data_IF_827530099685
#
_entry.id   IF_827530099685
#
_cell.length_a   1.000
_cell.length_b   1.000
_cell.length_c   1.000
_cell.angle_alpha   90.00
_cell.angle_beta   90.00
_cell.angle_gamma   90.00
#
_symmetry.space_group_name_H-M   'P 1'
#
loop_
_entity.id
_entity.type
_entity.pdbx_description
1 polymer ?
#
# COMPACT_ATOMS: atom_id res chain seq x y z
N UNK A 1 -14.81 -12.68 -27.98
CA UNK A 1 -14.54 -11.71 -27.10
C UNK A 1 -14.66 -11.66 -25.94
N UNK A 2 -15.74 -12.65 -25.53
CA UNK A 2 -15.93 -12.34 -24.03
C UNK A 2 -15.01 -12.77 -23.47
N UNK A 3 -14.19 -14.33 -23.78
CA UNK A 3 -14.00 -15.38 -23.81
C UNK A 3 -12.49 -14.83 -23.86
N UNK A 4 -11.82 -13.56 -24.45
CA UNK A 4 -11.05 -12.77 -24.31
C UNK A 4 -10.12 -12.31 -23.51
N UNK A 5 -11.28 -11.91 -22.58
CA UNK A 5 -11.18 -11.54 -21.42
C UNK A 5 -10.84 -12.42 -19.86
N UNK A 6 -11.68 -13.44 -20.13
CA UNK A 6 -11.32 -14.33 -19.31
C UNK A 6 -10.40 -15.82 -19.95
N UNK A 7 -10.50 -15.57 -20.87
CA UNK A 7 -8.94 -17.02 -21.01
C UNK A 7 -7.65 -16.37 -21.50
N UNK A 8 -7.25 -15.08 -21.66
CA UNK A 8 -6.12 -14.46 -22.35
C UNK A 8 -5.33 -13.66 -21.57
N UNK A 9 -6.23 -13.41 -19.56
CA UNK A 9 -5.45 -12.64 -18.82
C UNK A 9 -4.08 -12.98 -18.46
N UNK A 10 -3.00 -13.96 -18.92
CA UNK A 10 -2.11 -14.29 -18.61
C UNK A 10 -1.55 -13.57 -19.85
N UNK A 11 -1.81 -13.48 -20.60
CA UNK A 11 -1.24 -12.87 -22.29
C UNK A 11 -1.59 -11.34 -22.32
N UNK A 12 -2.54 -11.18 -21.78
CA UNK A 12 -3.00 -9.32 -21.42
C UNK A 12 -2.01 -8.92 -20.22
N UNK A 13 -1.71 -9.23 -19.09
CA UNK A 13 -1.41 -8.64 -18.53
C UNK A 13 0.24 -8.15 -19.02
N UNK A 14 1.29 -8.81 -19.25
CA UNK A 14 2.43 -9.10 -19.89
C UNK A 14 2.31 -7.23 -20.78
N UNK A 15 1.29 -7.68 -21.89
CA UNK A 15 1.18 -6.37 -22.60
C UNK A 15 0.94 -5.07 -21.82
N UNK A 16 -0.28 -5.24 -20.63
CA UNK A 16 -0.09 -4.06 -19.87
C UNK A 16 0.48 -3.64 -19.03
N UNK A 17 1.74 -3.98 -18.50
CA UNK A 17 2.77 -3.89 -18.10
C UNK A 17 4.22 -3.32 -18.59
N UNK A 18 4.42 -3.88 -20.21
CA UNK A 18 5.07 -3.13 -20.81
C UNK A 18 5.06 -1.56 -21.18
N UNK A 19 5.91 -0.89 -20.85
CA UNK A 19 6.14 0.62 -21.58
C UNK A 19 6.37 0.65 -22.93
N UNK A 20 6.33 -0.67 -23.58
CA UNK A 20 6.78 -0.30 -25.20
C UNK A 20 5.76 0.56 -25.96
N UNK A 21 4.50 -0.04 -25.92
CA UNK A 21 3.54 0.43 -26.13
C UNK A 21 3.15 1.93 -26.64
N UNK A 22 3.36 2.51 -26.05
CA UNK A 22 3.00 4.19 -25.15
C UNK A 22 2.72 4.85 -26.72
N UNK A 23 3.92 4.84 -27.22
CA UNK A 23 3.85 5.62 -28.41
C UNK A 23 2.85 5.11 -29.74
N UNK A 24 2.94 3.17 -29.86
CA UNK A 24 1.67 2.97 -31.26
C UNK A 24 0.33 3.39 -30.12
N UNK A 25 0.35 3.81 -29.15
CA UNK A 25 -1.23 4.40 -28.32
C UNK A 25 -1.39 5.71 -28.99
N UNK A 26 -0.12 6.86 -28.42
CA UNK A 26 -0.16 7.97 -28.74
C UNK A 26 -0.50 8.14 -30.42
N UNK A 27 0.07 7.33 -31.13
CA UNK A 27 0.28 7.69 -32.71
C UNK A 27 -1.35 7.35 -32.82
N UNK A 28 -2.21 6.30 -32.73
CA UNK A 28 -3.44 6.19 -32.84
C UNK A 28 -4.24 7.69 -32.28
N UNK A 29 -3.93 8.15 -31.17
CA UNK A 29 -4.79 9.69 -30.67
C UNK A 29 -4.15 10.56 -31.64
N UNK A 30 -2.87 10.78 -31.93
CA UNK A 30 -2.83 11.96 -33.03
C UNK A 30 -3.78 11.84 -34.71
N UNK A 31 -3.59 10.78 -34.96
CA UNK A 31 -4.80 10.08 -35.94
C UNK A 31 -5.96 10.38 -35.77
N UNK A 32 -6.34 10.18 -35.40
CA UNK A 32 -7.76 10.88 -34.72
C UNK A 32 -8.04 12.23 -34.11
N UNK A 33 -7.06 12.87 -33.18
CA UNK A 33 -7.19 14.47 -33.51
C UNK A 33 -7.09 14.91 -35.16
N UNK A 34 -6.05 14.71 -35.45
CA UNK A 34 -5.61 15.14 -36.60
C UNK A 34 -7.05 15.47 -37.53
N UNK A 35 -7.99 14.38 -37.81
CA UNK A 35 -9.24 14.15 -38.09
C UNK A 35 -10.66 14.80 -37.36
N UNK A 36 -9.95 15.31 -36.27
CA UNK A 36 -10.90 16.25 -35.36
C UNK A 36 -12.25 15.08 -34.42
N UNK A 37 -11.10 14.07 -34.32
CA UNK A 37 -12.48 13.05 -33.74
C UNK A 37 -11.96 13.50 -32.53
N UNK A 38 -12.39 12.56 -31.34
CA UNK A 38 -11.94 12.23 -30.20
C UNK A 38 -10.76 11.18 -29.97
N UNK A 39 -9.74 11.54 -29.17
CA UNK A 39 -8.34 10.82 -29.30
C UNK A 39 -8.51 9.07 -28.80
N UNK A 40 -9.91 9.04 -28.35
CA UNK A 40 -9.86 7.62 -28.18
C UNK A 40 -10.57 6.94 -29.52
N UNK A 41 -11.00 7.47 -30.24
CA UNK A 41 -12.05 6.82 -31.62
C UNK A 41 -11.34 5.68 -31.84
N UNK A 42 -10.16 5.69 -31.95
CA UNK A 42 -9.04 4.24 -32.87
C UNK A 42 -8.87 3.40 -31.18
N UNK A 43 -9.00 3.55 -30.37
CA UNK A 43 -8.59 2.94 -29.32
C UNK A 43 -9.69 1.68 -29.03
N UNK A 44 -8.59 0.56 -28.83
CA UNK A 44 -9.45 -0.66 -28.41
C UNK A 44 -9.66 -0.85 -26.86
N UNK A 45 -10.71 -1.21 -26.26
CA UNK A 45 -10.85 -1.87 -24.74
C UNK A 45 -9.29 -1.55 -24.26
N UNK A 46 -8.53 -2.75 -24.44
CA UNK A 46 -7.09 -2.94 -23.87
C UNK A 46 -6.30 -1.88 -24.41
N UNK A 47 -6.19 -0.97 -25.42
CA UNK A 47 -5.62 -0.12 -25.37
C UNK A 47 -5.69 1.67 -24.74
N UNK A 48 -7.34 1.90 -24.21
CA UNK A 48 -7.75 2.76 -23.09
C UNK A 48 -7.01 2.53 -21.80
N UNK A 49 -7.18 0.75 -21.36
CA UNK A 49 -7.07 0.33 -20.33
C UNK A 49 -5.26 0.99 -19.81
N UNK A 50 -4.61 0.38 -21.00
CA UNK A 50 -3.08 0.69 -21.05
C UNK A 50 -2.69 2.29 -20.88
N UNK A 51 -3.51 2.74 -22.12
CA UNK A 51 -3.30 4.70 -21.81
C UNK A 51 -3.58 5.17 -19.93
N UNK A 52 -4.61 4.69 -19.88
CA UNK A 52 -5.35 5.23 -18.66
C UNK A 52 -3.71 4.81 -17.37
N UNK A 53 -3.66 3.49 -17.30
CA UNK A 53 -2.82 2.70 -16.89
C UNK A 53 -0.90 3.34 -16.70
N UNK A 54 -0.97 3.81 -18.24
CA UNK A 54 0.53 4.62 -18.24
C UNK A 54 0.50 6.06 -18.45
N UNK A 55 -0.66 6.69 -18.26
CA UNK A 55 -1.19 7.95 -18.39
C UNK A 55 0.04 8.70 -17.32
N UNK A 56 1.09 9.95 -17.93
CA UNK A 56 1.96 10.35 -17.69
C UNK A 56 1.22 12.16 -17.38
N UNK A 57 1.21 12.25 -15.97
CA UNK A 57 1.04 13.65 -15.38
C UNK A 57 1.66 14.99 -15.07
N UNK A 58 2.85 14.80 -15.09
CA UNK A 58 3.42 15.00 -14.10
C UNK A 58 5.32 15.16 -15.39
N UNK A 59 6.07 16.31 -15.86
CA UNK A 59 7.20 16.23 -16.34
C UNK A 59 8.12 15.58 -15.55
N UNK A 60 8.17 15.45 -14.15
CA UNK A 60 9.00 14.33 -13.68
C UNK A 60 8.61 13.28 -13.78
N UNK A 61 9.43 12.76 -14.07
CA UNK A 61 8.78 11.11 -13.97
C UNK A 61 8.66 10.19 -12.87
N UNK A 62 9.60 10.74 -11.65
CA UNK A 62 9.50 10.23 -10.56
C UNK A 62 7.96 10.49 -9.35
N UNK A 63 6.88 11.51 -10.18
CA UNK A 63 5.76 11.83 -9.60
C UNK A 63 5.00 11.04 -10.21
N UNK A 64 5.11 10.46 -11.46
CA UNK A 64 3.93 9.34 -11.93
C UNK A 64 3.84 8.42 -11.49
N UNK A 65 3.00 7.72 -11.97
CA UNK A 65 2.38 5.87 -11.59
C UNK A 65 3.37 5.30 -11.15
N UNK A 66 4.23 4.66 -10.10
CA UNK A 66 5.29 3.78 -9.95
C UNK A 66 4.65 2.30 -10.48
N UNK A 67 5.73 1.42 -10.78
CA UNK A 67 5.04 0.34 -10.87
C UNK A 67 4.47 -0.99 -10.42
N UNK A 68 4.42 -0.58 -9.17
CA UNK A 68 3.23 -1.41 -8.17
C UNK A 68 1.87 -0.68 -7.98
N UNK A 69 1.91 0.75 -7.92
CA UNK A 69 0.66 1.61 -8.46
C UNK A 69 0.17 1.12 -9.89
N UNK A 70 0.69 1.02 -11.43
CA UNK A 70 0.19 0.24 -12.41
C UNK A 70 -0.23 -0.94 -11.91
N UNK A 71 0.58 -1.88 -11.47
CA UNK A 71 0.14 -3.74 -11.33
C UNK A 71 -1.35 -3.85 -10.34
N UNK A 72 -1.25 -2.64 -9.78
CA UNK A 72 -2.71 -2.54 -8.50
C UNK A 72 -3.73 -2.10 -9.29
N UNK A 73 -3.50 -0.78 -10.18
CA UNK A 73 -5.09 -0.36 -11.01
C UNK A 73 -5.05 -1.35 -12.64
N UNK A 74 -4.22 -2.45 -13.18
CA UNK A 74 -4.64 -3.23 -13.97
C UNK A 74 -5.03 -4.58 -13.44
N UNK A 75 -4.52 -4.88 -12.29
CA UNK A 75 -5.39 -5.87 -11.27
C UNK A 75 -6.86 -5.53 -11.30
N UNK A 76 -6.91 -4.32 -10.61
CA UNK A 76 -8.77 -3.96 -10.29
C UNK A 76 -9.88 -3.97 -11.35
N UNK A 77 -9.09 -2.96 -12.73
CA UNK A 77 -9.47 -2.85 -13.53
C UNK A 77 -9.60 -4.45 -14.76
N UNK A 78 -8.78 -4.75 -14.75
CA UNK A 78 -9.26 -6.38 -15.30
C UNK A 78 -9.96 -7.46 -14.36
N UNK A 79 -10.15 -7.28 -13.22
CA UNK A 79 -11.39 -7.49 -11.71
C UNK A 79 -12.41 -7.65 -12.39
N UNK A 80 -12.54 -6.04 -12.50
CA UNK A 80 -14.22 -5.25 -13.11
C UNK A 80 -14.55 -5.61 -14.45
N UNK A 81 -13.57 -5.89 -15.31
CA UNK A 81 -13.92 -6.34 -16.62
C UNK A 81 -14.20 -7.88 -17.04
N UNK A 82 -13.55 -8.52 -15.66
CA UNK A 82 -13.95 -10.08 -15.77
C UNK A 82 -15.31 -10.18 -14.88
N UNK A 83 -15.71 -9.46 -13.68
CA UNK A 83 -16.74 -9.50 -13.36
C UNK A 83 -17.73 -9.12 -13.91
N UNK A 84 -18.09 -8.28 -15.40
CA UNK A 84 -18.82 -8.09 -15.85
C UNK A 84 -18.99 -9.17 -16.88
N UNK A 85 -18.28 -9.77 -17.31
CA UNK A 85 -18.24 -11.13 -18.14
C UNK A 85 -18.50 -12.26 -17.39
N UNK A 86 -17.87 -12.70 -16.68
CA UNK A 86 -18.59 -13.53 -15.95
C UNK A 86 -20.22 -13.94 -15.13
N UNK A 87 -20.47 -12.37 -15.10
CA UNK A 87 -21.77 -12.33 -14.87
C UNK A 87 -22.93 -11.90 -15.79
N UNK A 88 -22.49 -11.89 -16.98
CA UNK A 88 -22.88 -11.13 -18.26
C UNK A 88 -24.79 -11.71 -18.19
N UNK A 89 -25.28 -12.47 -17.69
CA UNK A 89 -26.54 -12.78 -17.71
C UNK A 89 -27.53 -12.24 -16.72
N UNK A 90 -26.62 -12.42 -15.38
CA UNK A 90 -27.17 -11.04 -14.20
C UNK A 90 -27.11 -9.83 -14.64
N UNK A 91 -26.23 -9.56 -14.65
CA UNK A 91 -26.08 -8.42 -15.12
C UNK A 91 -26.84 -7.67 -16.97
N UNK A 92 -27.78 -8.49 -17.42
CA UNK A 92 -28.18 -7.82 -18.65
C UNK A 92 -27.46 -7.66 -20.00
N UNK A 93 -25.93 -7.96 -19.69
CA UNK A 93 -24.96 -7.33 -20.64
C UNK A 93 -24.93 -8.32 -21.75
N UNK A 94 -25.69 -7.24 -22.94
CA UNK A 94 -26.17 -7.75 -24.40
C UNK A 94 -24.41 -8.13 -24.80
N UNK A 95 -24.19 -9.79 -25.06
CA UNK A 95 -22.78 -9.87 -26.05
C UNK A 95 -22.93 -9.51 -27.40
N UNK A 96 -24.42 -9.76 -28.13
CA UNK A 96 -24.39 -9.20 -29.40
C UNK A 96 -24.20 -7.89 -29.91
N UNK A 97 -24.45 -6.61 -29.18
CA UNK A 97 -23.79 -5.39 -28.67
C UNK A 97 -22.77 -5.63 -28.72
N UNK A 98 -21.78 -6.43 -27.88
CA UNK A 98 -20.07 -6.42 -27.20
C UNK A 98 -19.68 -6.74 -28.66
N UNK A 99 -19.95 -7.57 -29.53
CA UNK A 99 -19.20 -8.25 -30.55
C UNK A 99 -19.43 -7.27 -31.92
N UNK A 100 -20.81 -6.20 -32.05
CA UNK A 100 -21.11 -5.30 -32.85
C UNK A 100 -20.28 -3.85 -32.82
N UNK A 101 -20.21 -3.61 -31.59
CA UNK A 101 -19.35 -2.41 -30.87
C UNK A 101 -17.34 -2.64 -30.79
N UNK A 102 -17.32 -4.06 -30.76
CA UNK A 102 -15.97 -4.69 -30.33
C UNK A 102 -15.26 -4.21 -29.42
N UNK A 103 -16.12 -3.78 -28.11
CA UNK A 103 -15.80 -3.32 -26.82
C UNK A 103 -16.65 -3.75 -25.75
N UNK A 104 -16.55 -4.17 -24.81
CA UNK A 104 -16.96 -4.03 -23.15
C UNK A 104 -17.31 -2.87 -22.91
N UNK A 105 -16.61 -2.15 -23.28
CA UNK A 105 -16.64 -0.89 -22.32
C UNK A 105 -17.63 0.13 -22.81
N UNK A 106 -17.37 0.06 -23.82
CA UNK A 106 -18.80 0.82 -24.30
C UNK A 106 -20.26 0.54 -24.65
N UNK A 107 -20.39 -0.96 -24.06
CA UNK A 107 -21.43 -1.52 -24.16
C UNK A 107 -22.15 -1.46 -22.98
N UNK A 108 -21.46 -0.90 -22.25
CA UNK A 108 -21.62 -0.77 -20.35
C UNK A 108 -22.65 0.05 -20.45
N UNK A 109 -23.91 0.10 -19.46
CA UNK A 109 -25.03 0.86 -19.30
C UNK A 109 -25.04 0.97 -18.02
N UNK A 110 -25.20 2.34 -17.47
CA UNK A 110 -25.56 2.32 -15.56
C UNK A 110 -26.28 1.51 -15.07
N UNK A 111 -27.51 0.76 -15.68
CA UNK A 111 -27.51 -0.26 -14.80
C UNK A 111 -26.70 -1.53 -14.55
N UNK A 112 -25.59 -1.73 -15.39
CA UNK A 112 -24.77 -2.94 -15.10
C UNK A 112 -23.78 -2.49 -14.00
N UNK A 113 -23.63 -1.13 -13.47
CA UNK A 113 -23.25 -0.33 -12.45
C UNK A 113 -23.73 -0.37 -11.72
N UNK A 114 -24.82 -0.45 -11.53
CA UNK A 114 -25.96 -0.62 -9.94
C UNK A 114 -25.49 -2.06 -9.84
N UNK A 115 -25.67 -3.51 -10.44
CA UNK A 115 -25.31 -4.55 -10.56
C UNK A 115 -24.03 -4.19 -9.68
N UNK A 116 -23.36 -4.17 -10.38
CA UNK A 116 -21.46 -4.29 -10.12
C UNK A 116 -22.06 -3.75 -8.23
N UNK A 117 -22.56 -2.58 -7.89
CA UNK A 117 -21.99 -2.31 -7.04
C UNK A 117 -22.96 -3.02 -5.76
N UNK A 118 -24.23 -4.02 -6.52
CA UNK A 118 -24.85 -5.02 -5.48
C UNK A 118 -24.14 -5.99 -5.54
N UNK A 119 -23.23 -6.66 -6.33
CA UNK A 119 -22.58 -7.77 -6.00
C UNK A 119 -20.89 -7.69 -5.57
N UNK A 120 -20.15 -6.65 -5.52
CA UNK A 120 -19.42 -6.22 -5.24
C UNK A 120 -19.84 -6.32 -3.71
N UNK A 121 -20.41 -5.79 -2.78
CA UNK A 121 -21.22 -5.73 -1.85
C UNK A 121 -21.84 -7.15 -0.86
N UNK A 122 -21.78 -8.01 -1.87
CA UNK A 122 -22.17 -9.70 -1.43
C UNK A 122 -21.17 -10.50 -1.67
N UNK A 123 -20.12 -10.00 -2.42
CA UNK A 123 -19.59 -11.13 -2.90
C UNK A 123 -18.10 -11.56 -2.12
N UNK A 124 -18.04 -12.76 -1.68
CA UNK A 124 -17.01 -13.61 -0.52
C UNK A 124 -15.19 -13.32 -1.18
N UNK A 125 -14.66 -12.84 -0.14
CA UNK A 125 -13.28 -12.38 -0.81
C UNK A 125 -12.12 -13.80 -0.88
N UNK A 126 -13.24 -15.12 -0.98
CA UNK A 126 -12.22 -16.22 -1.42
C UNK A 126 -10.91 -16.69 -0.28
N UNK A 127 -10.42 -16.20 0.53
CA UNK A 127 -9.76 -16.14 1.96
C UNK A 127 -10.73 -16.85 3.18
N UNK A 128 -11.47 -16.33 3.16
CA UNK A 128 -12.72 -16.42 4.72
C UNK A 128 -13.56 -16.92 4.40
N UNK A 129 -14.12 -16.86 3.20
CA UNK A 129 -16.19 -16.93 3.29
C UNK A 129 -16.70 -15.64 3.36
N UNK A 130 -15.76 -14.11 3.87
CA UNK A 130 -16.54 -13.06 4.51
C UNK A 130 -16.24 -12.20 3.08
N UNK A 131 -17.27 -11.38 3.36
CA UNK A 131 -17.31 -9.91 2.37
C UNK A 131 -16.55 -9.11 2.60
N UNK A 132 -16.46 -8.36 1.15
CA UNK A 132 -14.93 -7.30 1.63
C UNK A 132 -15.36 -6.36 2.57
N UNK A 133 -14.09 -5.96 3.38
CA UNK A 133 -13.96 -4.45 4.51
C UNK A 133 -14.71 -3.23 3.48
N UNK A 134 -15.66 -2.32 4.25
CA UNK A 134 -15.64 -1.15 3.78
C UNK A 134 -14.67 -0.54 3.09
N UNK A 135 -13.45 -0.29 3.99
CA UNK A 135 -11.98 0.18 3.21
C UNK A 135 -11.34 -0.76 2.03
N UNK A 136 -12.09 -1.63 1.63
CA UNK A 136 -11.70 -2.69 0.61
C UNK A 136 -12.74 -1.88 -0.59
N UNK A 137 -13.58 -1.82 -0.62
CA UNK A 137 -14.91 -1.25 -1.10
C UNK A 137 -14.95 -0.38 -1.71
N UNK A 138 -13.97 0.79 -0.38
CA UNK A 138 -13.62 2.33 -0.77
C UNK A 138 -12.72 2.56 -2.03
N UNK A 139 -11.60 1.45 -1.46
CA UNK A 139 -10.27 1.36 -2.66
C UNK A 139 -10.77 1.36 -3.99
N UNK A 140 -11.74 0.27 -4.38
CA UNK A 140 -12.10 -0.35 -5.46
C UNK A 140 -13.43 0.59 -6.20
N UNK A 141 -13.81 1.17 -5.43
CA UNK A 141 -14.82 1.73 -5.94
C UNK A 141 -14.63 3.41 -6.48
N UNK A 142 -13.27 3.83 -5.69
CA UNK A 142 -12.21 5.25 -6.23
C UNK A 142 -11.24 4.72 -7.47
N UNK A 143 -10.84 3.78 -7.62
CA UNK A 143 -10.45 3.47 -8.68
C UNK A 143 -11.28 3.56 -9.92
N UNK A 144 -12.27 2.47 -10.06
CA UNK A 144 -12.98 2.05 -10.76
C UNK A 144 -13.87 3.51 -11.56
N UNK A 145 -14.15 4.37 -10.45
CA UNK A 145 -14.91 5.43 -10.86
C UNK A 145 -13.96 6.69 -11.41
N UNK A 146 -12.77 6.58 -10.98
CA UNK A 146 -11.18 7.31 -11.44
C UNK A 146 -11.36 6.90 -13.30
N UNK A 147 -11.41 5.25 -13.24
CA UNK A 147 -10.94 4.96 -14.74
C UNK A 147 -12.09 5.05 -15.68
N UNK A 148 -13.73 4.71 -14.75
CA UNK A 148 -15.09 5.21 -15.69
C UNK A 148 -15.26 6.94 -16.18
N UNK A 149 -14.53 7.71 -15.48
CA UNK A 149 -14.42 9.24 -15.64
C UNK A 149 -13.74 9.27 -16.34
N UNK A 150 -12.51 9.31 -17.03
CA UNK A 150 -11.66 8.96 -17.51
C UNK A 150 -11.77 8.84 -19.05
N UNK A 151 -12.39 7.29 -19.13
CA UNK A 151 -12.87 7.28 -20.58
C UNK A 151 -14.41 8.17 -20.79
N UNK A 152 -15.21 8.63 -19.70
CA UNK A 152 -16.58 9.56 -20.46
C UNK A 152 -15.56 10.70 -20.95
N UNK A 153 -14.55 11.14 -19.75
CA UNK A 153 -13.98 12.76 -19.91
C UNK A 153 -13.37 12.51 -21.91
N UNK A 154 -12.63 11.28 -22.17
CA UNK A 154 -12.72 11.14 -23.61
C UNK A 154 -13.10 11.07 -24.75
N UNK A 155 -14.47 10.83 -24.29
CA UNK A 155 -15.81 10.40 -25.53
C UNK A 155 -15.03 8.95 -25.43
N UNK A 156 -14.67 8.16 -24.56
CA UNK A 156 -14.51 6.55 -25.61
C UNK A 156 -16.28 5.83 -24.90
N UNK A 157 -16.71 6.37 -23.74
CA UNK A 157 -17.97 5.59 -23.24
C UNK A 157 -18.79 7.43 -23.39
N UNK A 158 -20.02 7.00 -23.96
CA UNK A 158 -20.97 8.17 -24.00
C UNK A 158 -22.05 8.89 -22.82
N UNK A 159 -22.01 7.75 -21.38
CA UNK A 159 -23.08 7.80 -20.05
C UNK A 159 -21.69 7.44 -19.29
N UNK A 160 -21.77 8.92 -18.57
CA UNK A 160 -20.87 8.93 -17.27
C UNK A 160 -21.01 8.01 -15.94
N UNK A 161 -20.79 6.65 -16.49
CA UNK A 161 -20.91 5.72 -15.56
C UNK A 161 -20.31 5.29 -14.15
N UNK A 162 -19.73 6.69 -14.18
CA UNK A 162 -18.68 7.02 -13.26
C UNK A 162 -19.77 7.32 -11.96
N UNK A 163 -20.73 8.17 -12.36
CA UNK A 163 -21.95 8.99 -11.12
C UNK A 163 -22.89 7.31 -10.54
N UNK A 164 -22.85 6.12 -11.11
CA UNK A 164 -23.37 5.16 -10.68
C UNK A 164 -22.80 4.27 -9.38
N UNK A 165 -21.56 4.86 -9.86
CA UNK A 165 -20.56 4.02 -8.53
C UNK A 165 -20.72 4.54 -6.97
N UNK A 166 -21.35 3.89 -6.41
CA UNK A 166 -21.33 3.64 -4.85
C UNK A 166 -20.40 4.48 -3.76
N UNK A 167 -20.35 5.56 -3.24
CA UNK A 167 -19.16 5.40 -2.29
C UNK A 167 -19.15 4.91 -1.12
N UNK A 168 -18.12 4.67 -0.46
CA UNK A 168 -17.92 3.61 0.62
C UNK A 168 -17.21 4.77 1.54
N UNK A 169 -18.03 4.97 2.42
CA UNK A 169 -16.92 6.34 3.50
C UNK A 169 -16.55 5.22 4.97
N UNK A 170 -15.44 5.18 4.84
CA UNK A 170 -14.33 4.86 5.79
C UNK A 170 -14.80 5.15 7.14
N UNK A 171 -15.33 5.19 7.99
CA UNK A 171 -15.42 5.39 9.58
C UNK A 171 -14.31 4.94 10.55
N UNK A 172 -13.76 5.63 11.53
CA UNK A 172 -12.83 5.35 12.21
C UNK A 172 -13.03 3.85 12.80
N UNK A 173 -14.19 3.25 13.22
CA UNK A 173 -14.60 2.15 13.43
C UNK A 173 -14.24 0.97 12.34
N UNK A 174 -14.59 1.33 11.04
CA UNK A 174 -14.08 0.98 9.71
C UNK A 174 -12.36 0.32 9.69
N UNK A 175 -11.14 0.95 10.68
CA UNK A 175 -10.28 0.97 10.63
C UNK A 175 -9.69 -0.23 11.82
N UNK A 176 -8.73 -0.95 11.04
CA UNK A 176 -8.31 -2.02 11.90
C UNK A 176 -7.78 -1.50 13.29
N UNK A 177 -7.60 -2.17 14.66
CA UNK A 177 -7.26 -1.57 15.34
C UNK A 177 -5.61 -2.05 15.68
N UNK A 178 -4.76 -1.19 15.15
CA UNK A 178 -3.27 -1.21 15.52
C UNK A 178 -2.64 -0.78 16.66
N UNK A 179 -3.21 -0.32 17.42
CA UNK A 179 -2.53 0.10 18.85
C UNK A 179 -1.59 -0.78 19.10
N UNK A 180 -0.93 -0.92 19.93
CA UNK A 180 0.36 -1.39 20.84
C UNK A 180 1.14 -0.56 21.42
N UNK A 181 0.99 -0.97 23.07
CA UNK A 181 1.63 -0.49 24.29
C UNK A 181 2.95 -0.96 24.01
N UNK A 182 3.75 -0.36 24.56
CA UNK A 182 5.11 -0.17 25.12
C UNK A 182 5.58 -1.47 25.42
N UNK A 183 4.79 -1.84 26.85
CA UNK A 183 4.96 -2.80 27.49
C UNK A 183 4.75 -4.49 26.40
N UNK A 184 3.57 -4.38 25.46
CA UNK A 184 3.81 -5.23 24.62
C UNK A 184 4.62 -5.13 23.47
N UNK A 185 5.07 -4.28 23.35
CA UNK A 185 6.56 -4.01 22.36
C UNK A 185 7.83 -4.74 23.14
N UNK A 186 7.95 -4.41 24.42
CA UNK A 186 9.06 -5.22 24.59
C UNK A 186 8.10 -6.16 25.19
N UNK A 187 7.49 -6.87 25.21
CA UNK A 187 7.54 -8.58 25.41
C UNK A 187 8.42 -8.89 24.08
N UNK A 188 7.64 -8.66 22.78
CA UNK A 188 7.93 -9.37 21.94
C UNK A 188 9.20 -8.79 21.69
N UNK A 189 9.84 -7.92 21.96
CA UNK A 189 11.76 -7.60 21.89
C UNK A 189 12.00 -8.97 22.82
N UNK A 190 11.73 -8.90 24.27
CA UNK A 190 12.06 -9.73 25.09
C UNK A 190 12.04 -11.11 24.63
N UNK A 191 11.21 -11.39 23.86
CA UNK A 191 10.76 -13.19 23.44
C UNK A 191 12.10 -13.51 22.95
N UNK A 192 12.43 -12.33 21.73
CA UNK A 192 13.58 -13.09 20.94
C UNK A 192 15.06 -12.52 21.25
N UNK A 193 14.84 -11.58 22.43
CA UNK A 193 16.60 -11.19 23.17
C UNK A 193 17.13 -12.69 23.94
N UNK A 194 15.79 -12.96 24.60
CA UNK A 194 16.13 -13.97 25.50
C UNK A 194 16.48 -15.32 24.77
N UNK A 195 16.22 -15.45 23.77
CA UNK A 195 16.41 -16.65 23.06
C UNK A 195 17.49 -16.65 21.83
N UNK A 196 18.13 -15.69 22.32
CA UNK A 196 19.59 -15.13 21.39
C UNK A 196 19.25 -15.50 19.81
N UNK A 197 17.76 -15.06 19.71
CA UNK A 197 17.65 -14.68 18.06
C UNK A 197 17.79 -13.47 17.27
N UNK A 198 18.86 -13.20 17.75
CA UNK A 198 19.45 -11.91 16.78
C UNK A 198 19.03 -11.29 15.95
N UNK A 199 18.71 -11.98 14.46
CA UNK A 199 18.51 -11.14 13.15
C UNK A 199 17.09 -10.94 13.61
N UNK A 200 16.14 -11.88 14.09
CA UNK A 200 14.66 -11.03 14.16
C UNK A 200 14.26 -10.34 15.22
N UNK A 201 15.32 -10.33 16.31
CA UNK A 201 15.32 -9.36 17.20
C UNK A 201 16.02 -7.66 16.62
N UNK A 202 16.97 -8.05 15.97
CA UNK A 202 17.83 -6.73 15.17
C UNK A 202 16.44 -6.16 14.12
N UNK A 203 15.60 -6.71 13.33
CA UNK A 203 14.75 -6.23 12.80
C UNK A 203 13.57 -5.93 13.69
N UNK A 204 12.74 -6.89 14.35
CA UNK A 204 11.42 -5.84 15.18
C UNK A 204 12.47 -4.28 15.84
N UNK A 205 13.57 -4.43 16.65
CA UNK A 205 14.00 -3.69 16.83
C UNK A 205 14.35 -2.35 16.32
N UNK A 206 14.42 -2.26 15.22
CA UNK A 206 14.59 -1.39 14.14
C UNK A 206 13.54 -0.98 13.64
N UNK A 207 12.24 -1.89 13.73
CA UNK A 207 11.14 -1.14 13.15
C UNK A 207 10.58 -0.35 14.56
N UNK A 208 10.37 -0.90 15.64
CA UNK A 208 10.10 -0.37 16.92
C UNK A 208 11.00 0.80 17.22
N UNK A 209 11.76 1.00 17.23
CA UNK A 209 13.08 2.14 17.61
C UNK A 209 13.38 3.55 17.05
N UNK A 210 12.95 3.35 15.54
CA UNK A 210 13.04 4.32 14.07
C UNK A 210 11.21 4.52 13.53
N UNK A 211 10.66 3.78 13.83
CA UNK A 211 9.28 3.82 12.72
C UNK A 211 9.64 3.64 11.82
N UNK A 212 10.11 3.13 10.76
CA UNK A 212 10.60 3.18 9.78
C UNK A 212 10.02 2.48 8.88
N UNK A 213 9.45 2.48 7.21
CA UNK A 213 8.87 1.79 6.83
C UNK A 213 9.56 0.35 6.68
N UNK A 214 8.83 -1.35 6.65
CA UNK A 214 9.43 -2.19 5.86
C UNK A 214 10.51 -2.18 4.99
N UNK A 215 9.77 -1.56 3.77
CA UNK A 215 10.49 -1.05 2.94
C UNK A 215 11.48 -0.24 2.60
N UNK A 216 11.34 0.64 3.81
CA UNK A 216 13.00 1.56 3.82
C UNK A 216 13.76 0.17 4.04
N UNK A 217 14.05 -0.14 5.30
CA UNK A 217 15.19 -1.16 5.87
C UNK A 217 15.28 -1.96 4.68
N UNK A 218 14.29 -2.56 3.37
CA UNK A 218 14.68 -3.33 2.85
C UNK A 218 15.97 -2.55 1.44
N UNK A 219 15.72 -1.40 1.33
CA UNK A 219 16.58 -0.88 0.78
C UNK A 219 17.45 -0.14 0.75
N UNK A 220 17.85 -0.08 2.45
CA UNK A 220 19.05 0.99 2.75
C UNK A 220 20.18 -0.51 2.50
N UNK A 221 21.43 0.57 2.60
CA UNK A 221 22.77 -0.17 1.98
C UNK A 221 23.38 0.62 3.50
N UNK A 222 24.89 0.16 2.84
CA UNK A 222 26.03 0.72 4.52
C UNK A 222 26.57 2.26 4.32
N UNK A 223 26.33 2.40 2.88
CA UNK A 223 26.82 3.93 2.65
C UNK A 223 25.45 4.94 3.16
N UNK A 224 24.45 4.40 3.42
CA UNK A 224 23.37 5.29 3.69
C UNK A 224 23.41 5.35 5.55
N UNK A 225 24.13 4.72 6.33
CA UNK A 225 24.43 4.73 7.20
C UNK A 225 25.54 5.91 7.87
N UNK A 226 25.73 6.98 8.96
CA UNK A 226 26.66 8.01 9.20
C UNK A 226 26.56 8.26 10.57
N UNK A 227 27.66 8.39 11.00
CA UNK A 227 27.88 9.10 12.14
C UNK A 227 28.85 10.66 11.99
N UNK A 228 28.12 10.65 13.06
CA UNK A 228 28.80 12.50 13.47
C UNK A 228 28.14 12.82 14.67
N UNK A 229 28.79 11.93 15.50
CA UNK A 229 28.41 12.38 17.15
C UNK A 229 27.11 11.06 17.60
N UNK A 230 26.47 10.79 16.35
CA UNK A 230 25.29 9.99 16.62
C UNK A 230 25.27 9.24 15.16
N UNK A 231 24.43 8.51 15.29
CA UNK A 231 24.15 7.19 13.95
C UNK A 231 22.84 7.47 13.66
N UNK A 232 22.86 7.60 11.83
CA UNK A 232 21.69 8.11 11.21
C UNK A 232 21.88 7.56 10.22
N UNK A 233 20.83 7.26 9.79
CA UNK A 233 20.10 6.49 8.56
C UNK A 233 19.57 7.17 7.47
N UNK A 234 19.65 7.15 6.81
CA UNK A 234 19.54 8.50 5.99
C UNK A 234 18.48 7.06 4.61
N UNK A 235 17.32 7.38 4.52
CA UNK A 235 16.07 6.64 3.99
C UNK A 235 14.94 7.18 3.17
N UNK A 236 14.64 6.61 2.09
CA UNK A 236 14.13 7.26 0.57
C UNK A 236 12.88 6.52 0.90
N UNK A 237 12.08 7.16 1.38
CA UNK A 237 10.11 7.33 1.65
C UNK A 237 9.25 7.56 0.05
N UNK A 238 8.05 7.10 0.92
CA UNK A 238 7.00 7.39 -0.87
C UNK A 238 7.45 8.55 -1.49
N UNK A 239 7.19 8.97 -2.21
CA UNK A 239 7.47 9.95 -3.51
C UNK A 239 8.84 10.29 -3.72
N UNK A 240 10.08 9.19 -3.00
CA UNK A 240 11.43 9.99 -3.10
C UNK A 240 12.29 10.93 -2.03
N UNK A 241 11.61 10.89 -1.12
CA UNK A 241 11.41 11.67 -0.12
C UNK A 241 12.58 11.00 1.26
N UNK A 242 13.73 12.24 0.76
CA UNK A 242 14.46 11.33 1.74
C UNK A 242 14.29 12.38 3.56
N UNK A 243 14.54 11.44 4.12
CA UNK A 243 14.75 11.38 5.64
C UNK A 243 15.87 10.85 6.55
N UNK A 244 16.01 11.28 7.82
CA UNK A 244 17.09 10.67 8.50
C UNK A 244 16.76 9.85 10.03
N UNK A 245 16.81 8.75 10.16
CA UNK A 245 16.60 7.94 11.17
C UNK A 245 17.32 7.43 12.24
N UNK A 246 17.56 8.02 13.65
CA UNK A 246 18.17 7.91 14.73
C UNK A 246 18.64 6.72 14.61
N UNK A 247 19.53 6.32 14.86
CA UNK A 247 20.14 4.79 15.24
C UNK A 247 20.44 4.66 16.39
N UNK A 248 20.03 4.19 17.62
CA UNK A 248 21.09 4.17 18.81
C UNK A 248 22.24 3.19 18.59
N UNK A 249 23.27 3.50 20.10
CA UNK A 249 24.38 2.87 19.58
C UNK A 249 24.49 1.29 19.93
N UNK A 250 23.16 0.70 20.86
CA UNK A 250 22.56 -0.26 20.71
C UNK A 250 21.90 -0.68 19.98
N UNK A 251 21.80 -0.30 18.91
CA UNK A 251 20.75 -0.48 17.43
C UNK A 251 21.98 -0.97 16.65
N UNK A 252 22.87 -0.13 16.98
CA UNK A 252 24.06 -0.08 15.58
C UNK A 252 24.70 -1.37 15.77
N UNK A 253 25.06 -1.60 17.18
CA UNK A 253 25.90 -3.05 17.49
C UNK A 253 25.42 -3.76 17.21
N UNK A 254 23.52 -4.18 17.32
CA UNK A 254 23.00 -5.33 16.71
C UNK A 254 23.25 -5.40 15.58
N UNK A 255 22.59 -4.35 14.66
CA UNK A 255 23.06 -4.50 13.22
C UNK A 255 24.46 -4.81 12.71
N UNK A 256 25.37 -4.91 13.36
CA UNK A 256 27.48 -4.80 13.13
C UNK A 256 27.13 -6.19 13.49
N UNK A 257 26.40 -6.80 14.60
CA UNK A 257 26.57 -7.96 14.80
C UNK A 257 25.59 -9.51 14.04
N UNK A 258 24.79 -8.48 13.56
CA UNK A 258 23.80 -9.27 12.55
C UNK A 258 24.25 -9.69 11.21
N UNK A 259 25.12 -8.61 10.56
CA UNK A 259 26.09 -8.48 9.70
C UNK A 259 27.08 -9.51 9.30
N UNK A 260 28.00 -9.39 10.56
CA UNK A 260 28.80 -10.09 10.89
C UNK A 260 28.26 -11.68 10.90
N UNK A 261 27.11 -12.29 11.29
CA UNK A 261 26.97 -13.18 11.52
C UNK A 261 26.41 -14.36 10.17
N UNK A 262 26.16 -13.07 9.37
CA UNK A 262 26.18 -13.57 7.63
C UNK A 262 27.40 -12.49 6.68
N UNK A 263 28.87 -12.90 7.11
CA UNK A 263 29.90 -13.13 6.80
C UNK A 263 30.54 -11.39 6.07
N UNK A 264 29.73 -10.60 6.51
CA UNK A 264 29.83 -8.72 6.23
C UNK A 264 30.73 -8.48 6.97
N UNK A 265 31.67 -7.83 6.82
CA UNK A 265 31.81 -6.69 7.63
C UNK A 265 30.93 -5.67 8.04
N UNK A 266 31.03 -4.69 9.44
CA UNK A 266 30.37 -4.22 10.01
C UNK A 266 30.94 -2.77 10.06
N UNK A 267 31.74 -2.04 9.04
CA UNK A 267 32.21 -0.57 8.93
C UNK A 267 31.51 0.27 8.73
N UNK A 268 31.52 1.28 9.16
CA UNK A 268 30.69 2.56 8.55
C UNK A 268 31.53 3.02 7.00
N UNK A 269 30.77 2.64 6.26
CA UNK A 269 31.57 2.98 4.96
C UNK A 269 30.89 3.61 3.68
N UNK A 270 30.91 4.87 3.25
CA UNK A 270 30.51 5.50 2.15
C UNK A 270 30.34 4.63 0.99
N UNK A 271 31.78 4.03 0.24
CA UNK A 271 31.83 3.58 -0.86
C UNK A 271 31.06 1.99 -0.69
N UNK A 272 30.29 1.57 0.77
CA UNK A 272 29.62 -0.04 0.52
C UNK A 272 28.18 0.09 0.03
N UNK A 273 27.98 -0.23 -0.60
CA UNK A 273 26.57 -0.55 -1.77
C UNK A 273 25.89 -2.04 -1.36
N UNK A 274 26.82 -2.47 -0.07
CA UNK A 274 26.19 -3.56 -0.03
C UNK A 274 24.49 -3.66 1.29
N UNK A 275 23.90 -4.68 1.55
CA UNK A 275 22.39 -4.33 1.81
C UNK A 275 23.03 -3.92 3.86
N UNK A 276 22.57 -2.75 4.01
CA UNK A 276 22.34 -2.62 5.56
C UNK A 276 21.72 -4.03 6.58
N UNK A 277 20.58 -4.59 6.16
CA UNK A 277 20.28 -5.54 6.57
C UNK A 277 20.20 -6.84 6.14
N UNK A 278 21.03 -7.55 6.03
CA UNK A 278 21.04 -8.96 4.85
C UNK A 278 20.38 -9.85 4.94
N UNK A 279 19.79 -10.84 4.23
CA UNK A 279 19.16 -12.48 4.23
C UNK A 279 20.09 -13.03 4.87
N UNK A 280 19.59 -14.18 4.58
CA UNK A 280 20.19 -15.52 4.53
C UNK A 280 21.23 -15.75 3.26
N UNK A 281 21.15 -15.22 2.23
CA UNK A 281 21.55 -15.48 1.25
C UNK A 281 22.79 -14.49 1.02
N UNK A 282 22.22 -13.34 1.62
CA UNK A 282 23.56 -12.47 1.62
C UNK A 282 23.37 -11.53 0.19
N UNK A 283 21.81 -11.24 0.47
CA UNK A 283 21.01 -9.95 -0.80
C UNK A 283 20.15 -9.06 0.20
N UNK A 284 19.75 -7.89 -0.69
CA UNK A 284 18.78 -7.67 0.61
C UNK A 284 17.19 -8.34 0.58
N UNK A 285 16.68 -8.28 1.61
CA UNK A 285 15.15 -8.02 1.83
C UNK A 285 14.38 -8.27 0.61
N UNK A 286 13.39 -9.05 0.17
CA UNK A 286 12.10 -8.70 -0.32
C UNK A 286 11.00 -7.93 0.42
N UNK A 287 10.62 -6.38 0.42
CA UNK A 287 9.57 -6.20 1.64
C UNK A 287 8.40 -6.77 1.80
N UNK A 288 7.64 -7.04 0.69
CA UNK A 288 6.32 -8.31 0.82
C UNK A 288 7.23 -9.55 1.69
N UNK A 289 7.84 -10.41 1.35
CA UNK A 289 8.60 -10.96 1.78
C UNK A 289 9.13 -11.29 3.78
N UNK A 290 9.74 -9.97 3.65
CA UNK A 290 10.18 -9.53 4.82
C UNK A 290 8.77 -9.02 5.68
N UNK A 291 8.09 -8.39 5.29
CA UNK A 291 6.71 -8.23 5.84
C UNK A 291 6.08 -9.68 6.63
N UNK A 292 5.64 -10.59 5.73
CA UNK A 292 5.23 -11.76 6.51
C UNK A 292 5.57 -12.43 6.87
N UNK A 293 7.40 -12.31 6.94
CA UNK A 293 8.15 -13.16 8.12
C UNK A 293 7.90 -12.30 9.39
N UNK A 294 7.70 -10.58 9.55
CA UNK A 294 7.84 -9.97 10.27
C UNK A 294 6.23 -10.32 11.64
N UNK A 295 5.12 -10.55 10.86
CA UNK A 295 3.85 -10.95 10.96
C UNK A 295 4.40 -12.40 11.65
N UNK A 296 4.84 -13.18 10.96
CA UNK A 296 4.85 -14.71 11.35
C UNK A 296 5.80 -14.94 12.77
N UNK A 297 7.10 -13.85 12.67
CA UNK A 297 7.98 -13.75 14.04
C UNK A 297 6.92 -13.45 15.14
N UNK A 298 5.88 -12.43 15.08
CA UNK A 298 5.14 -12.35 16.43
C UNK A 298 3.98 -13.43 16.30
N UNK A 299 3.56 -13.81 15.61
CA UNK A 299 2.69 -14.56 15.72
C UNK A 299 3.19 -15.99 16.89
N UNK A 300 4.35 -16.69 16.14
CA UNK A 300 5.57 -17.53 16.99
C UNK A 300 5.84 -17.15 18.43
N UNK A 301 5.84 -15.85 19.21
CA UNK A 301 5.70 -15.70 20.26
C UNK A 301 5.18 -16.35 21.02
N UNK A 302 3.79 -16.15 20.25
CA UNK A 302 2.57 -16.76 21.26
C UNK A 302 1.80 -16.18 22.44
N UNK A 303 2.15 -14.71 22.65
CA UNK A 303 2.02 -13.80 23.84
C UNK A 303 0.41 -14.02 24.11
N UNK A 304 0.46 -13.95 25.29
CA UNK A 304 -1.30 -13.87 25.81
C UNK A 304 -1.71 -13.13 25.12
N UNK A 305 -1.55 -11.75 25.11
CA UNK A 305 -1.97 -10.56 24.20
C UNK A 305 -2.31 -11.11 23.08
N UNK A 306 -1.88 -11.36 22.17
CA UNK A 306 -2.09 -11.39 20.51
C UNK A 306 -3.69 -12.33 20.74
N UNK A 307 -3.67 -13.11 21.29
CA UNK A 307 -5.10 -14.07 21.34
C UNK A 307 -6.50 -13.10 21.54
N UNK A 308 -5.96 -12.10 21.94
CA UNK A 308 -7.13 -11.03 22.09
C UNK A 308 -7.24 -10.22 21.12
N UNK A 309 -6.55 -10.50 19.84
CA UNK A 309 -6.12 -8.98 18.61
C UNK A 309 -7.24 -10.03 17.59
N UNK A 310 -8.42 -9.05 17.57
CA UNK A 310 -9.27 -9.17 15.97
C UNK A 310 -7.58 -9.27 14.44
N UNK A 311 -7.06 -8.52 14.67
CA UNK A 311 -6.03 -7.71 13.48
C UNK A 311 -4.48 -8.51 14.11
N UNK A 312 -3.62 -9.08 13.04
CA UNK A 312 -2.68 -9.25 13.45
C UNK A 312 -1.44 -7.77 13.62
N UNK A 313 -0.69 -8.39 14.63
CA UNK A 313 0.84 -7.18 14.80
C UNK A 313 1.19 -7.44 13.98
N UNK A 314 1.72 -6.52 12.76
CA UNK A 314 2.61 -6.46 11.83
C UNK A 314 3.61 -5.18 11.67
N UNK A 315 4.77 -5.41 10.50
CA UNK A 315 5.96 -4.39 10.42
C UNK A 315 4.99 -2.85 10.38
N UNK A 316 3.58 -2.77 10.16
CA UNK A 316 3.09 -0.92 10.27
C UNK A 316 2.28 -1.03 11.22
N UNK A 317 1.86 -2.00 12.29
CA UNK A 317 1.75 -1.92 13.35
C UNK A 317 2.89 -1.20 14.27
N UNK A 318 3.91 -1.67 14.52
CA UNK A 318 5.38 -1.47 14.95
C UNK A 318 5.58 0.05 14.68
N UNK A 319 5.49 0.80 13.18
CA UNK A 319 5.34 2.28 13.53
C UNK A 319 4.35 2.50 14.19
N UNK A 320 3.01 2.35 14.00
CA UNK A 320 2.08 2.98 15.06
C UNK A 320 2.79 2.88 16.13
N UNK A 321 2.92 1.58 16.64
CA UNK A 321 3.48 2.19 18.33
C UNK A 321 4.68 3.07 18.64
N UNK A 322 5.62 3.10 17.59
CA UNK A 322 6.84 4.18 17.58
C UNK A 322 6.29 5.44 17.68
N UNK A 323 4.87 5.75 17.13
CA UNK A 323 4.23 6.96 16.63
C UNK A 323 3.74 7.41 18.23
N UNK A 324 3.17 6.23 19.31
CA UNK A 324 2.52 6.31 20.20
C UNK A 324 3.89 6.29 21.41
N UNK A 325 4.38 5.62 21.63
CA UNK A 325 5.80 5.34 22.10
C UNK A 325 6.69 7.19 22.26
N UNK A 326 6.40 7.21 21.02
CA UNK A 326 7.52 9.09 20.76
C UNK A 326 6.56 10.00 21.64
N UNK A 327 4.80 9.86 21.89
CA UNK A 327 4.54 11.11 22.46
C UNK A 327 4.46 10.71 23.81
N UNK A 328 4.15 9.47 24.18
CA UNK A 328 3.98 8.98 25.65
C UNK A 328 5.15 9.49 26.45
N UNK A 329 6.19 8.46 26.00
CA UNK A 329 7.53 8.43 26.84
C UNK A 329 8.35 9.49 26.12
N UNK A 330 8.71 9.93 25.07
CA UNK A 330 9.42 11.02 24.40
C UNK A 330 8.59 12.02 24.40
N UNK A 331 7.62 12.69 24.92
CA UNK A 331 7.12 14.07 24.90
C UNK A 331 7.07 14.59 23.66
N UNK A 332 7.12 13.66 22.53
CA UNK A 332 7.32 14.35 20.94
C UNK A 332 5.80 15.61 20.76
N UNK A 333 5.90 16.10 20.16
CA UNK A 333 4.67 16.91 19.62
C UNK A 333 4.79 16.60 17.69
N UNK A 334 3.18 16.73 17.70
CA UNK A 334 3.02 16.09 16.62
C UNK A 334 3.30 16.57 14.98
N UNK A 335 3.95 18.24 15.03
CA UNK A 335 4.93 18.75 14.19
C UNK A 335 6.39 17.67 13.89
N UNK A 336 7.07 17.49 15.00
CA UNK A 336 8.09 16.84 14.89
C UNK A 336 8.12 15.38 14.62
N UNK A 337 6.99 14.78 14.83
CA UNK A 337 6.55 13.40 14.86
C UNK A 337 6.41 12.87 13.46
N UNK A 338 5.58 14.06 12.64
CA UNK A 338 5.10 14.00 11.28
C UNK A 338 6.48 14.25 10.74
N UNK A 339 7.33 14.99 10.94
CA UNK A 339 8.59 14.98 10.11
C UNK A 339 9.62 13.57 10.42
N UNK A 340 9.90 13.19 11.58
CA UNK A 340 10.51 11.59 11.57
C UNK A 340 9.93 10.58 11.06
N UNK A 341 8.22 10.73 10.88
CA UNK A 341 7.93 9.46 10.23
C UNK A 341 7.84 9.53 8.54
N UNK A 342 8.09 11.30 8.29
CA UNK A 342 8.03 11.22 6.62
C UNK A 342 6.37 11.45 6.19
N UNK A 343 5.50 12.22 7.36
CA UNK A 343 4.27 12.37 6.85
C UNK A 343 4.05 13.24 5.57
N UNK A 344 3.62 13.40 5.26
CA UNK A 344 3.57 14.94 4.11
C UNK A 344 1.97 16.02 4.73
N UNK A 345 1.06 15.12 5.23
CA UNK A 345 -0.17 15.76 6.06
C UNK A 345 -0.01 15.12 6.98
N UNK A 346 -0.06 16.51 8.18
CA UNK A 346 -0.58 16.20 9.37
C UNK A 346 -1.48 15.31 10.35
N UNK A 347 -2.44 15.17 9.44
CA UNK A 347 -3.26 14.22 9.40
C UNK A 347 -3.41 13.18 9.81
N UNK A 348 -2.24 12.15 8.25
CA UNK A 348 -1.84 11.35 8.96
C UNK A 348 -1.57 10.99 9.85
N UNK A 349 -0.61 11.62 10.55
CA UNK A 349 0.25 11.67 12.02
C UNK A 349 -1.36 11.27 13.12
N UNK A 350 -2.02 12.30 13.04
CA UNK A 350 -2.96 12.66 13.65
C UNK A 350 -4.23 11.55 13.95
N UNK A 351 -4.38 10.88 13.15
CA UNK A 351 -5.13 9.61 13.11
C UNK A 351 -4.52 8.43 13.45
N UNK A 352 -2.95 8.14 13.36
CA UNK A 352 -2.39 7.25 14.55
C UNK A 352 -2.93 7.87 16.26
N UNK A 353 -2.59 9.14 16.67
CA UNK A 353 -2.96 9.53 17.84
C UNK A 353 -4.32 9.58 18.77
N UNK A 354 -5.57 9.89 17.07
CA UNK A 354 -6.75 10.29 17.99
C UNK A 354 -7.16 9.85 18.79
N UNK A 355 -7.34 8.41 18.56
CA UNK A 355 -7.51 7.40 19.62
C UNK A 355 -6.99 7.60 21.12
N UNK A 356 -5.54 7.75 21.40
CA UNK A 356 -4.56 7.65 22.34
C UNK A 356 -5.24 9.14 23.22
N UNK A 357 -4.98 9.82 22.11
CA UNK A 357 -5.18 11.68 22.85
C UNK A 357 -6.43 12.02 22.93
N UNK A 358 -7.43 11.29 22.63
CA UNK A 358 -8.98 11.17 23.20
C UNK A 358 -8.84 10.69 24.63
N UNK A 359 -8.52 9.56 24.86
CA UNK A 359 -8.43 8.78 26.43
C UNK A 359 -7.61 9.38 27.26
N UNK A 360 -6.13 10.11 26.95
CA UNK A 360 -5.47 10.90 27.83
C UNK A 360 -6.26 12.42 28.11
N UNK A 361 -6.96 12.45 27.20
CA UNK A 361 -7.38 14.18 27.30
C UNK A 361 -8.83 14.29 27.73
N UNK A 362 -9.19 12.73 27.84
CA UNK A 362 -10.51 12.63 28.85
C UNK A 362 -10.66 13.95 29.99
N UNK A 363 -11.67 14.56 29.84
CA UNK A 363 -11.76 15.90 31.60
C UNK A 363 -12.44 14.93 32.23
N UNK A 364 -12.68 13.32 32.20
CA UNK A 364 -13.00 12.65 33.26
C UNK A 364 -11.93 12.00 34.14
N UNK A 365 -11.23 11.80 33.34
CA UNK A 365 -9.70 11.51 34.31
C UNK A 365 -9.06 12.47 35.29
N UNK A 366 -9.53 13.88 34.99
CA UNK A 366 -9.20 15.12 35.75
C UNK A 366 -9.63 15.25 37.30
N UNK A 367 -11.17 14.55 37.32
CA UNK A 367 -12.01 14.91 38.48
C UNK A 367 -13.09 13.82 39.34
N UNK A 368 -12.87 12.81 38.18
CA UNK A 368 -13.75 11.90 39.27
C UNK A 368 -13.53 11.17 39.96
N UNK A 369 -12.09 10.96 40.49
CA UNK A 369 -11.25 10.03 41.70
C UNK A 369 -11.77 11.15 42.82
N UNK A 370 -12.03 12.54 42.49
CA UNK A 370 -12.66 13.47 43.69
C UNK A 370 -13.71 13.45 43.89
N UNK A 371 -14.42 12.25 43.91
CA UNK A 371 -15.72 12.06 44.18
C UNK A 371 -16.10 10.80 44.56
N UNK A 372 -15.34 10.05 45.08
CA UNK A 372 -15.30 9.09 45.89
C UNK A 372 -14.57 9.28 47.20
#
# INVERSE_FOLDING_TARGET
YIDTYVENIRDIVPFLHNNRYVDKVEEKMEVAEKEGKSKYTYLSDLEVIYHFVHLQKDMDEKKNRKADTKKSYISEILSFCQCMVQHAEEFELNGEEVQKKDSLLKTLQPWHIRKYNSWLKQVENGRNGETYAVATLAKKAVLIRSFLKHLHVFAYIEKPLHEELQRANVNEQDRPNRDLSYDEVMKILGFYKERGHLVNYTILLSLASTGARIQELCTTRVKDLHYDGKYWLKVTGKGDKVRELFISEYLYQCICEMRRRRGFQTVLDRGDESPLFVNQRGNFYNSKTLSNQVTDMIKKTNLEFLQYRENPVTAHTFRHAFAIMAVEQGNADLYHLMQTLGHENIQTTKIYLEKHMKRKNNVGTSFADMLV
#
